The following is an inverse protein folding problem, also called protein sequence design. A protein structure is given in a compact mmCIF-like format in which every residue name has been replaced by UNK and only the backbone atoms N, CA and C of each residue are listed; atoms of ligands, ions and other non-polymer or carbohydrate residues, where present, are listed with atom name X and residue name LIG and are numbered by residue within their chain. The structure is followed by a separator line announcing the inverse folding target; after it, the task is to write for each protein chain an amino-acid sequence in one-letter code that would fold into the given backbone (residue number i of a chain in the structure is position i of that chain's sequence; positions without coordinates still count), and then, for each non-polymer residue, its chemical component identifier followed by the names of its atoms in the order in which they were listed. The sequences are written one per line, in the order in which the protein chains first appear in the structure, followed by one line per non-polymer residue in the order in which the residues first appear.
data_IF_315264153253
#
_entry.id   IF_315264153253
#
_cell.length_a   1.000
_cell.length_b   1.000
_cell.length_c   1.000
_cell.angle_alpha   90.00
_cell.angle_beta   90.00
_cell.angle_gamma   90.00
#
_symmetry.space_group_name_H-M   'P 1'
#
loop_
_entity.id
_entity.type
_entity.pdbx_description
1 polymer ?
#
# COMPACT_ATOMS: atom_id res chain seq x y z
N UNK A 1 -25.52 -5.68 7.34
CA UNK A 1 -24.25 -5.83 6.66
C UNK A 1 -25.40 -6.29 5.05
N UNK A 2 -25.23 -5.29 3.95
CA UNK A 2 -25.81 -5.38 2.54
C UNK A 2 -24.31 -6.15 2.30
N UNK A 3 -24.45 -7.72 1.48
CA UNK A 3 -23.57 -7.72 0.56
C UNK A 3 -23.70 -7.49 -0.63
N UNK A 4 -22.28 -6.26 -0.93
CA UNK A 4 -22.70 -5.72 -2.41
C UNK A 4 -21.91 -6.84 -2.98
N UNK A 5 -23.18 -7.21 -3.96
CA UNK A 5 -23.28 -8.68 -4.88
C UNK A 5 -22.40 -7.25 -5.56
N UNK A 6 -21.12 -7.03 -6.21
CA UNK A 6 -20.64 -6.72 -7.42
C UNK A 6 -20.71 -7.44 -8.07
N UNK A 7 -21.63 -7.07 -9.43
CA UNK A 7 -21.33 -7.57 -10.54
C UNK A 7 -20.26 -7.14 -11.30
N UNK A 8 -19.36 -8.04 -11.99
CA UNK A 8 -18.79 -7.49 -12.93
C UNK A 8 -18.72 -7.55 -14.17
N UNK A 9 -18.78 -7.06 -14.79
CA UNK A 9 -19.12 -5.39 -16.02
C UNK A 9 -17.32 -6.55 -16.70
N UNK A 10 -17.96 -6.21 -18.03
CA UNK A 10 -16.86 -6.49 -19.21
C UNK A 10 -16.09 -5.60 -18.96
N UNK A 11 -16.02 -3.99 -18.89
CA UNK A 11 -15.09 -3.21 -18.64
C UNK A 11 -14.45 -3.72 -17.42
N UNK A 12 -14.71 -4.44 -16.36
CA UNK A 12 -14.33 -4.69 -14.84
C UNK A 12 -13.10 -5.60 -15.42
N UNK A 13 -13.41 -6.62 -16.17
CA UNK A 13 -12.39 -7.86 -16.73
C UNK A 13 -11.46 -7.41 -17.62
N UNK A 14 -11.76 -6.05 -18.24
CA UNK A 14 -10.69 -5.51 -19.03
C UNK A 14 -9.77 -5.15 -18.04
N UNK A 15 -10.21 -4.07 -17.40
CA UNK A 15 -9.49 -3.59 -15.95
C UNK A 15 -8.12 -4.58 -15.53
N UNK A 16 -9.35 -5.44 -14.58
CA UNK A 16 -8.30 -6.95 -14.21
C UNK A 16 -7.56 -7.08 -14.77
N UNK A 17 -8.04 -7.57 -16.05
CA UNK A 17 -6.65 -8.20 -16.81
C UNK A 17 -5.24 -7.29 -17.22
N UNK A 18 -5.37 -5.94 -17.59
CA UNK A 18 -4.42 -5.01 -17.31
C UNK A 18 -3.81 -4.50 -15.93
N UNK A 19 -4.62 -4.65 -15.10
CA UNK A 19 -3.68 -4.28 -13.50
C UNK A 19 -3.31 -5.67 -13.48
N UNK A 20 -3.91 -6.79 -13.46
CA UNK A 20 -3.03 -8.32 -13.31
C UNK A 20 -1.53 -8.59 -14.11
N UNK A 21 -1.80 -7.78 -15.42
CA UNK A 21 -0.78 -8.06 -16.11
C UNK A 21 0.50 -7.05 -16.01
N UNK A 22 0.05 -5.71 -15.81
CA UNK A 22 0.91 -4.84 -14.91
C UNK A 22 1.63 -5.32 -13.62
N UNK A 23 1.20 -5.81 -12.66
CA UNK A 23 1.07 -6.64 -11.20
C UNK A 23 2.39 -7.33 -12.06
N UNK A 24 2.14 -8.62 -12.26
CA UNK A 24 3.14 -9.61 -12.86
C UNK A 24 4.36 -9.15 -13.61
N UNK A 25 4.30 -8.25 -14.65
CA UNK A 25 4.96 -8.16 -15.95
C UNK A 25 6.00 -6.97 -14.90
N UNK A 26 5.61 -6.05 -13.96
CA UNK A 26 6.52 -5.08 -14.04
C UNK A 26 6.61 -4.97 -12.20
N UNK A 27 5.65 -4.95 -11.49
CA UNK A 27 5.76 -4.86 -9.78
C UNK A 27 6.57 -6.21 -9.26
N UNK A 28 6.50 -7.02 -9.98
CA UNK A 28 6.90 -8.51 -9.32
C UNK A 28 8.23 -8.83 -10.06
N UNK A 29 8.71 -7.89 -11.25
CA UNK A 29 10.03 -7.70 -11.69
C UNK A 29 10.97 -7.06 -10.94
N UNK A 30 12.38 -8.19 -11.25
CA UNK A 30 13.41 -6.97 -11.02
C UNK A 30 13.74 -5.71 -11.37
N UNK A 31 14.38 -5.09 -11.36
CA UNK A 31 14.33 -3.71 -11.83
C UNK A 31 15.86 -2.49 -11.25
N UNK A 32 16.61 -2.60 -12.25
CA UNK A 32 17.88 -2.04 -11.44
C UNK A 32 17.76 -0.73 -11.03
N UNK A 33 16.98 -0.28 -11.11
CA UNK A 33 16.21 1.20 -10.38
C UNK A 33 15.90 1.05 -8.97
N UNK A 34 15.61 0.45 -8.71
CA UNK A 34 15.08 -0.18 -7.21
C UNK A 34 16.06 0.29 -6.54
N UNK A 35 17.72 -0.10 -6.68
CA UNK A 35 18.79 0.44 -5.72
C UNK A 35 18.26 -0.22 -4.44
N UNK A 36 17.83 -1.03 -3.78
CA UNK A 36 17.60 -1.38 -2.34
C UNK A 36 18.97 -1.86 -1.82
N UNK A 37 19.79 -2.03 -0.56
CA UNK A 37 20.79 -2.06 -0.45
C UNK A 37 20.53 -3.75 -0.19
N UNK A 38 19.40 -4.23 0.35
CA UNK A 38 19.36 -5.83 0.41
C UNK A 38 18.61 -6.06 -0.75
N UNK A 39 18.48 -7.75 -1.08
CA UNK A 39 17.56 -8.74 -1.98
C UNK A 39 16.11 -8.80 -1.44
N UNK A 40 15.22 -8.66 -2.36
CA UNK A 40 15.47 -8.85 -3.83
C UNK A 40 15.16 -7.37 -4.22
N UNK A 41 15.60 -7.13 -5.67
CA UNK A 41 15.40 -6.02 -6.46
C UNK A 41 14.04 -5.89 -7.24
N UNK A 42 13.34 -6.47 -6.56
CA UNK A 42 11.98 -6.64 -7.21
C UNK A 42 11.33 -5.00 -6.82
N UNK A 43 10.47 -4.64 -7.82
CA UNK A 43 9.82 -3.33 -7.56
C UNK A 43 8.96 -3.09 -6.63
N UNK A 44 8.06 -4.16 -6.32
CA UNK A 44 7.76 -4.55 -4.99
C UNK A 44 7.51 -6.00 -4.93
N UNK A 45 8.63 -6.25 -3.47
CA UNK A 45 8.63 -7.70 -2.95
C UNK A 45 7.19 -8.22 -2.28
N UNK A 46 6.27 -7.40 -2.12
CA UNK A 46 5.04 -7.91 -1.83
C UNK A 46 4.17 -8.87 -3.01
N UNK A 47 4.21 -8.11 -3.93
CA UNK A 47 3.12 -8.91 -5.32
C UNK A 47 2.87 -10.42 -5.76
N UNK A 48 4.51 -10.51 -6.17
CA UNK A 48 4.42 -12.24 -6.28
C UNK A 48 4.00 -13.04 -5.29
N UNK A 49 4.26 -12.89 -4.84
CA UNK A 49 4.29 -13.76 -3.24
C UNK A 49 2.38 -13.72 -2.79
N UNK A 50 1.67 -12.17 -3.02
CA UNK A 50 0.25 -11.95 -3.03
C UNK A 50 -0.72 -13.03 -3.80
N UNK A 51 -0.13 -12.67 -5.23
CA UNK A 51 -0.26 -13.40 -6.83
C UNK A 51 -0.51 -15.18 -6.32
N UNK A 52 0.88 -15.85 -5.48
CA UNK A 52 0.45 -16.90 -5.70
C UNK A 52 -0.45 -17.31 -4.51
N UNK A 53 -0.38 -17.24 -3.88
CA UNK A 53 -1.19 -17.02 -2.56
C UNK A 53 -2.99 -16.39 -3.01
N UNK A 54 -3.10 -16.46 -3.79
CA UNK A 54 -4.47 -15.95 -4.56
C UNK A 54 -4.97 -14.48 -3.67
N UNK A 55 -4.41 -14.03 -2.58
CA UNK A 55 -4.48 -12.95 -2.03
C UNK A 55 -4.45 -11.75 -2.17
N UNK A 56 -4.55 -11.66 -3.47
CA UNK A 56 -4.07 -10.06 -4.81
C UNK A 56 -6.06 -9.62 -4.96
N UNK A 57 -6.93 -9.43 -3.94
CA UNK A 57 -8.37 -8.92 -4.07
C UNK A 57 -8.39 -7.71 -5.23
N UNK A 58 -9.94 -7.48 -5.63
CA UNK A 58 -9.98 -6.28 -6.81
C UNK A 58 -11.53 -5.78 -6.79
N UNK A 59 -11.65 -4.69 -6.78
CA UNK A 59 -12.77 -3.89 -6.69
C UNK A 59 -13.04 -3.16 -7.11
N UNK A 60 -14.06 -2.60 -7.57
CA UNK A 60 -14.56 -1.84 -9.13
C UNK A 60 -15.47 -1.05 -8.77
N UNK A 61 -15.09 0.59 -8.85
CA UNK A 61 -15.87 1.78 -8.59
C UNK A 61 -15.62 2.49 -10.11
N UNK A 62 -16.33 1.99 -11.15
CA UNK A 62 -16.53 2.19 -12.47
C UNK A 62 -17.73 4.11 -12.38
N UNK A 63 -18.57 3.99 -11.12
CA UNK A 63 -18.99 5.28 -10.85
C UNK A 63 -18.30 6.57 -10.50
N UNK A 64 -17.03 6.65 -10.59
CA UNK A 64 -16.27 7.52 -9.74
C UNK A 64 -15.17 7.84 -10.62
N UNK A 65 -15.94 9.21 -11.80
CA UNK A 65 -14.86 9.76 -12.61
C UNK A 65 -13.75 10.82 -12.18
N UNK A 66 -13.31 11.03 -10.80
CA UNK A 66 -12.53 11.75 -10.48
C UNK A 66 -12.45 13.14 -10.01
N UNK A 67 -13.69 13.83 -10.47
CA UNK A 67 -14.32 15.27 -9.91
C UNK A 67 -13.83 15.12 -8.71
N UNK A 68 -14.54 14.43 -7.71
CA UNK A 68 -14.37 15.31 -6.54
C UNK A 68 -13.50 13.53 -5.59
N UNK A 69 -12.18 14.41 -5.19
CA UNK A 69 -11.27 13.23 -3.91
C UNK A 69 -12.57 12.84 -2.85
N UNK A 70 -13.20 13.61 -2.52
CA UNK A 70 -13.80 13.10 -1.64
C UNK A 70 -14.59 11.86 -1.07
N UNK A 71 -15.62 11.85 -2.74
CA UNK A 71 -16.23 10.86 -2.97
C UNK A 71 -15.07 9.34 -3.12
N UNK A 72 -14.21 9.95 -3.83
CA UNK A 72 -13.11 8.32 -3.72
C UNK A 72 -12.17 8.11 -2.22
N UNK A 73 -12.29 9.43 -1.40
CA UNK A 73 -11.81 8.89 0.02
C UNK A 73 -12.82 8.25 0.60
N UNK A 74 -13.86 8.30 0.45
CA UNK A 74 -15.57 7.29 1.12
C UNK A 74 -15.58 6.49 0.77
N UNK A 75 -15.12 6.33 -0.46
CA UNK A 75 -15.41 4.84 -0.85
C UNK A 75 -13.95 4.05 -0.47
N UNK A 76 -12.79 4.51 -0.47
CA UNK A 76 -11.86 3.74 -0.16
C UNK A 76 -12.00 3.68 1.66
N UNK A 77 -12.40 4.53 2.08
CA UNK A 77 -12.47 4.32 4.09
C UNK A 77 -14.03 3.07 4.47
N UNK A 78 -14.69 3.01 3.32
CA UNK A 78 -15.63 2.05 3.41
C UNK A 78 -14.89 0.84 3.45
N UNK A 79 -13.66 0.18 2.92
CA UNK A 79 -13.23 -1.00 2.62
C UNK A 79 -12.70 -1.38 3.78
N UNK A 80 -12.41 -0.24 5.18
CA UNK A 80 -11.03 -0.73 5.92
C UNK A 80 -11.62 -1.18 6.82
N UNK A 81 -12.85 -2.19 7.36
CA UNK A 81 -13.38 -2.85 7.97
C UNK A 81 -13.46 -3.99 7.58
N UNK A 82 -14.36 -3.80 6.13
CA UNK A 82 -14.43 -5.34 5.36
C UNK A 82 -13.57 -5.67 4.59
N UNK A 83 -12.33 -4.79 4.60
CA UNK A 83 -11.11 -5.57 4.48
C UNK A 83 -10.22 -6.64 5.51
N UNK A 84 -10.19 -6.01 6.98
CA UNK A 84 -10.15 -6.73 7.67
C UNK A 84 -10.53 -8.13 7.80
N UNK A 85 -11.81 -7.58 7.97
CA UNK A 85 -13.18 -8.84 7.99
C UNK A 85 -13.12 -9.94 7.38
N UNK A 86 -12.35 -9.73 5.91
CA UNK A 86 -12.16 -10.69 5.00
C UNK A 86 -11.14 -11.67 5.46
N UNK A 87 -11.21 -12.98 4.80
CA UNK A 87 -10.64 -14.04 4.83
C UNK A 87 -9.50 -13.76 3.76
N UNK A 88 -8.10 -14.65 4.05
CA UNK A 88 -7.88 -15.30 5.08
C UNK A 88 -7.66 -15.05 6.45
N UNK A 89 -8.03 -15.79 7.81
CA UNK A 89 -7.97 -15.46 8.84
C UNK A 89 -6.03 -15.68 9.53
N UNK A 90 -5.30 -16.85 8.61
CA UNK A 90 -4.34 -17.33 9.48
C UNK A 90 -3.12 -16.12 9.28
N UNK A 91 -2.47 -15.73 10.41
CA UNK A 91 -1.90 -14.56 10.57
C UNK A 91 -0.43 -14.72 9.08
N UNK A 92 -0.40 -15.71 8.82
CA UNK A 92 0.99 -15.58 7.76
C UNK A 92 0.19 -15.86 6.59
N UNK A 93 -1.30 -15.92 6.22
CA UNK A 93 -1.80 -15.90 4.72
C UNK A 93 -2.45 -14.04 5.19
N UNK A 94 -2.79 -13.04 5.63
CA UNK A 94 -3.42 -12.43 6.31
C UNK A 94 -2.07 -11.58 6.12
N UNK A 95 -0.59 -11.53 6.00
CA UNK A 95 0.55 -10.82 5.28
C UNK A 95 0.43 -10.72 4.31
N UNK A 96 -0.30 -11.41 3.24
CA UNK A 96 0.30 -11.37 1.68
C UNK A 96 -0.97 -11.10 1.33
N UNK A 97 -2.19 -10.99 2.25
CA UNK A 97 -3.47 -9.95 1.67
C UNK A 97 -3.68 -8.59 1.27
N UNK A 98 -3.97 -7.88 0.11
CA UNK A 98 -4.08 -6.76 -0.42
C UNK A 98 -5.04 -6.77 -1.30
N UNK A 99 -5.72 -5.80 -1.33
CA UNK A 99 -6.89 -5.41 -1.67
C UNK A 99 -6.65 -4.17 -2.88
N UNK A 100 -7.34 -4.07 -3.87
CA UNK A 100 -7.16 -3.36 -4.61
C UNK A 100 -8.17 -2.78 -5.23
N UNK A 101 -8.72 -1.15 -5.06
CA UNK A 101 -9.65 -1.09 -5.30
C UNK A 101 -9.43 0.18 -6.44
N UNK A 102 -10.27 -0.18 -7.43
CA UNK A 102 -10.00 -0.06 -9.23
C UNK A 102 -10.74 1.00 -9.50
N UNK A 103 -10.17 2.17 -10.37
CA UNK A 103 -11.62 3.45 -10.66
C UNK A 103 -11.35 3.72 -12.24
N UNK A 104 -11.62 2.50 -12.92
CA UNK A 104 -11.38 2.49 -14.55
C UNK A 104 -11.97 4.20 -15.39
N UNK A 105 -12.85 4.44 -15.07
CA UNK A 105 -13.55 6.13 -15.47
C UNK A 105 -12.55 7.29 -14.94
N UNK A 106 -11.81 7.39 -13.60
CA UNK A 106 -11.14 8.88 -13.28
C UNK A 106 -10.79 8.77 -14.84
N UNK A 107 -11.08 10.20 -15.60
CA UNK A 107 -10.36 10.69 -16.45
C UNK A 107 -8.58 11.28 -15.76
N UNK A 108 -8.27 11.37 -17.02
CA UNK A 108 -6.76 11.95 -17.31
C UNK A 108 -6.43 13.33 -16.26
N UNK A 109 -7.17 13.83 -16.30
CA UNK A 109 -7.63 15.63 -16.16
C UNK A 109 -7.66 15.30 -14.70
N UNK A 110 -7.81 14.52 -14.02
CA UNK A 110 -8.76 14.30 -12.63
C UNK A 110 -7.78 13.00 -11.49
N UNK A 111 -6.71 12.83 -12.36
CA UNK A 111 -6.17 12.12 -11.96
C UNK A 111 -5.26 12.26 -10.20
N UNK A 112 -4.69 13.43 -10.43
CA UNK A 112 -4.53 14.32 -9.48
C UNK A 112 -5.52 14.42 -7.98
N UNK A 113 -6.55 13.81 -8.17
CA UNK A 113 -7.93 13.86 -7.01
C UNK A 113 -7.40 12.58 -6.47
N UNK A 114 -6.72 11.51 -6.61
CA UNK A 114 -6.34 9.93 -6.62
C UNK A 114 -4.94 10.55 -5.13
N UNK A 115 -3.83 11.09 -5.64
CA UNK A 115 -3.18 11.31 -4.85
C UNK A 115 -3.44 12.70 -3.61
N UNK A 116 -4.61 13.72 -4.13
CA UNK A 116 -5.19 13.68 -3.11
C UNK A 116 -6.05 13.10 -2.16
N UNK A 117 -6.82 12.34 -2.16
CA UNK A 117 -7.26 11.39 -1.92
C UNK A 117 -6.37 10.81 -0.87
N UNK A 118 -5.19 10.33 -1.06
CA UNK A 118 -4.36 9.22 -0.82
C UNK A 118 -3.51 10.44 0.66
N UNK A 119 -3.03 11.26 0.19
CA UNK A 119 -2.81 12.10 1.11
C UNK A 119 -3.50 12.52 2.54
N UNK A 120 -5.18 12.95 2.28
CA UNK A 120 -6.17 13.15 3.02
C UNK A 120 -6.22 11.58 3.79
N UNK A 121 -5.87 10.53 3.95
CA UNK A 121 -7.17 9.42 4.19
C UNK A 121 -5.86 8.66 5.02
N UNK A 122 -4.45 8.56 3.89
CA UNK A 122 -3.43 8.08 4.42
C UNK A 122 -3.11 7.82 6.31
N UNK A 123 -3.17 9.01 6.72
CA UNK A 123 -3.36 8.77 8.71
C UNK A 123 -4.30 8.06 9.04
N UNK A 124 -5.30 7.82 8.68
CA UNK A 124 -6.76 7.25 8.77
C UNK A 124 -6.26 5.63 8.81
N UNK A 125 -6.04 5.34 7.59
CA UNK A 125 -5.68 3.92 7.22
C UNK A 125 -4.43 3.64 8.50
N UNK A 126 -3.80 4.53 8.32
CA UNK A 126 -1.90 3.79 9.47
C UNK A 126 -2.84 3.95 10.46
N UNK A 127 -3.54 4.55 11.02
CA UNK A 127 -4.03 4.29 12.35
C UNK A 127 -5.21 3.18 12.45
N UNK A 128 -5.44 2.62 11.63
CA UNK A 128 -6.40 1.16 11.66
C UNK A 128 -5.04 0.00 11.50
N UNK A 129 -4.12 0.52 11.45
CA UNK A 129 -2.89 -0.43 11.23
C UNK A 129 -2.70 -1.31 9.92
N UNK A 130 -3.17 -0.52 8.88
CA UNK A 130 -3.61 -0.59 7.30
C UNK A 130 -2.11 0.38 6.74
N UNK A 131 -2.07 -0.12 5.74
CA UNK A 131 -1.09 0.83 4.50
C UNK A 131 -1.71 1.05 3.62
N UNK A 132 -1.83 2.36 2.68
CA UNK A 132 -2.79 2.46 1.51
C UNK A 132 -1.21 3.25 0.60
N UNK A 133 -1.20 2.60 -1.17
CA UNK A 133 -0.66 3.24 -1.95
C UNK A 133 -1.31 3.58 -3.08
N UNK A 134 -1.16 4.88 -3.68
CA UNK A 134 -1.80 5.31 -4.65
C UNK A 134 -1.17 5.24 -6.17
N UNK A 135 -2.07 4.83 -6.82
CA UNK A 135 -1.21 4.39 -8.58
C UNK A 135 -2.57 4.68 -9.77
N UNK A 136 -1.54 5.14 -10.67
CA UNK A 136 -2.63 6.02 -11.95
C UNK A 136 -1.28 6.07 -13.14
N UNK A 137 -1.53 6.35 -14.10
CA UNK A 137 -0.62 6.07 -15.02
C UNK A 137 0.17 7.66 -15.11
N UNK A 138 0.19 9.21 -14.30
CA UNK A 138 0.75 10.10 -14.27
C UNK A 138 1.37 10.05 -12.66
N UNK A 139 1.23 8.79 -11.66
CA UNK A 139 1.79 9.21 -10.78
C UNK A 139 3.37 9.04 -10.59
N UNK A 140 3.52 10.06 -9.74
CA UNK A 140 4.76 10.82 -9.62
C UNK A 140 5.63 10.28 -8.23
N UNK A 141 5.33 9.08 -7.24
CA UNK A 141 5.59 8.46 -6.63
C UNK A 141 7.19 8.36 -6.80
N UNK A 142 7.95 8.62 -5.72
CA UNK A 142 9.41 8.23 -5.50
C UNK A 142 9.58 7.04 -5.05
N UNK A 143 10.91 6.40 -6.09
CA UNK A 143 11.39 4.81 -4.94
C UNK A 143 12.60 5.39 -3.68
N UNK A 144 11.58 4.81 -2.81
CA UNK A 144 12.77 5.06 -1.24
C UNK A 144 14.10 5.29 -1.33
N UNK A 145 14.50 3.94 -2.02
CA UNK A 145 15.69 4.26 -2.40
C UNK A 145 16.68 5.01 -3.75
N UNK A 146 15.97 5.44 -4.56
CA UNK A 146 16.11 5.30 -5.65
C UNK A 146 15.36 7.12 -6.08
N UNK A 147 14.91 8.36 -5.59
CA UNK A 147 14.22 9.65 -5.40
C UNK A 147 14.20 9.93 -7.03
N UNK A 148 15.47 10.00 -7.76
CA UNK A 148 15.16 10.22 -9.27
C UNK A 148 14.15 9.38 -10.04
N UNK A 149 13.81 8.33 -9.50
CA UNK A 149 12.84 7.08 -10.27
C UNK A 149 11.29 7.57 -9.72
N UNK A 150 10.98 8.49 -10.01
CA UNK A 150 9.52 9.37 -10.12
C UNK A 150 8.14 7.96 -10.80
N UNK A 151 8.34 7.33 -11.20
CA UNK A 151 7.88 6.33 -12.01
C UNK A 151 7.57 5.05 -11.25
N UNK A 152 7.39 4.65 -9.84
CA UNK A 152 7.59 3.29 -9.17
C UNK A 152 6.13 2.95 -9.11
N UNK A 153 4.97 4.39 -9.00
CA UNK A 153 3.74 3.85 -8.61
C UNK A 153 2.79 3.82 -10.17
N UNK A 154 3.38 3.93 -11.55
CA UNK A 154 2.36 4.15 -12.60
C UNK A 154 1.76 3.07 -12.84
N UNK A 155 0.73 2.72 -12.96
CA UNK A 155 -0.31 2.01 -13.30
C UNK A 155 -1.03 2.31 -14.68
N UNK A 156 -1.50 0.82 -15.22
CA UNK A 156 -2.07 1.52 -16.44
C UNK A 156 -4.10 1.57 -16.03
N UNK A 157 -4.26 1.79 -14.97
CA UNK A 157 -5.50 1.97 -14.96
C UNK A 157 -5.42 2.42 -13.23
N UNK A 158 -6.06 4.10 -12.99
CA UNK A 158 -6.27 4.62 -11.39
C UNK A 158 -6.55 3.22 -10.58
N UNK A 159 -5.68 3.43 -9.70
CA UNK A 159 -5.90 2.19 -8.18
C UNK A 159 -5.63 3.12 -6.78
N UNK A 160 -5.72 2.16 -5.68
CA UNK A 160 -5.36 2.44 -4.61
C UNK A 160 -5.41 0.98 -4.26
N UNK A 161 -4.03 0.60 -3.31
CA UNK A 161 -3.70 -0.93 -2.46
C UNK A 161 -3.97 -0.46 -1.21
N UNK A 162 -4.56 -1.67 -0.39
CA UNK A 162 -4.61 -1.42 0.78
C UNK A 162 -4.21 -3.08 0.97
N UNK A 163 -3.23 -3.33 2.02
CA UNK A 163 -2.42 -3.98 2.64
C UNK A 163 -2.53 -3.88 4.12
N UNK A 164 -2.37 -5.38 4.67
CA UNK A 164 -1.76 -5.03 6.27
C UNK A 164 -0.72 -4.52 6.38
N UNK A 165 -0.44 -3.58 7.60
CA UNK A 165 0.68 -3.08 7.86
C UNK A 165 1.85 -4.27 8.46
N UNK A 166 3.35 -3.81 7.54
CA UNK A 166 4.04 -4.69 8.06
C UNK A 166 5.67 -4.17 8.60
N UNK A 167 6.74 -5.04 9.40
CA UNK A 167 7.72 -3.84 9.63
C UNK A 167 8.55 -3.11 8.93
N UNK A 168 8.20 -3.76 7.64
CA UNK A 168 9.17 -2.22 6.50
C UNK A 168 8.53 -1.23 6.35
N UNK A 169 7.13 -1.22 6.52
CA UNK A 169 6.51 0.20 6.66
C UNK A 169 6.73 1.44 7.67
N UNK A 170 8.10 0.94 8.26
CA UNK A 170 8.44 2.43 9.11
C UNK A 170 9.30 2.88 7.85
N UNK A 171 9.98 2.64 6.99
CA UNK A 171 10.94 3.28 6.05
C UNK A 171 9.84 4.21 5.42
N UNK A 172 8.27 4.65 5.42
CA UNK A 172 6.70 5.33 4.99
C UNK A 172 6.58 6.21 6.37
N UNK A 173 6.58 5.59 7.55
CA UNK A 173 5.97 6.58 8.26
C UNK A 173 7.13 6.84 9.73
N UNK A 174 8.72 6.91 9.37
CA UNK A 174 9.23 7.56 10.52
C UNK A 174 9.49 9.06 10.44
N UNK A 175 8.48 9.67 9.35
CA UNK A 175 8.50 11.21 9.05
C UNK A 175 7.71 11.86 9.69
N UNK A 176 6.78 11.08 10.01
CA UNK A 176 5.34 12.11 10.55
C UNK A 176 5.05 11.28 12.31
N UNK A 177 4.98 11.85 12.81
CA UNK A 177 5.33 11.25 14.66
C UNK A 177 3.91 9.74 14.72
N UNK A 178 2.21 10.99 14.00
CA UNK A 178 1.30 10.13 14.12
C UNK A 178 1.33 8.58 13.48
N UNK A 179 1.64 8.45 12.41
CA UNK A 179 2.34 7.28 11.63
C UNK A 179 3.29 6.39 12.46
N UNK A 180 4.45 7.38 13.06
CA UNK A 180 4.72 6.19 13.74
C UNK A 180 4.47 5.84 14.75
N UNK A 181 3.23 6.63 15.96
CA UNK A 181 2.85 6.28 16.68
C UNK A 181 1.99 5.04 16.64
N UNK A 182 1.33 4.83 15.34
CA UNK A 182 0.75 3.61 14.98
C UNK A 182 1.58 2.40 14.61
N UNK A 183 2.80 2.86 14.01
CA UNK A 183 3.29 1.57 13.76
C UNK A 183 4.13 1.13 15.24
N UNK A 184 4.38 1.66 15.91
CA UNK A 184 5.33 1.57 17.07
C UNK A 184 4.29 0.83 18.12
N UNK A 185 3.14 1.50 18.58
CA UNK A 185 1.92 0.51 19.26
C UNK A 185 1.95 -0.91 18.35
N UNK A 186 2.32 -1.35 17.35
CA UNK A 186 2.25 -2.73 16.74
C UNK A 186 3.86 -3.52 17.00
N UNK A 187 4.25 -2.61 16.45
CA UNK A 187 6.04 -3.39 15.72
C UNK A 187 7.20 -2.89 17.06
N UNK A 188 7.18 -2.32 17.87
CA UNK A 188 7.61 -1.16 19.23
C UNK A 188 8.83 -2.70 19.76
N UNK A 189 7.88 -3.20 20.11
CA UNK A 189 8.50 -4.74 20.57
C UNK A 189 9.12 -5.23 20.15
N UNK A 190 9.20 -5.80 18.66
CA UNK A 190 10.55 -5.96 17.55
C UNK A 190 11.56 -5.33 17.72
N UNK A 191 11.32 -3.95 17.90
CA UNK A 191 13.19 -3.70 18.01
C UNK A 191 13.24 -3.42 19.71
N UNK A 192 12.91 -3.80 20.82
CA UNK A 192 13.46 -3.67 21.82
C UNK A 192 14.80 -4.73 21.98
N UNK A 193 15.55 -4.36 23.01
CA UNK A 193 17.04 -4.52 23.11
C UNK A 193 17.79 -4.75 21.49
N UNK A 194 17.64 -3.86 20.84
CA UNK A 194 18.28 -3.51 19.76
C UNK A 194 18.02 -4.27 18.67
N UNK A 195 16.95 -4.57 18.50
CA UNK A 195 15.85 -5.66 17.44
C UNK A 195 16.76 -7.41 17.71
N UNK A 196 17.04 -7.60 18.84
CA UNK A 196 17.74 -9.11 19.23
C UNK A 196 16.91 -10.10 18.53
N UNK A 197 15.58 -9.66 18.67
CA UNK A 197 14.66 -11.12 17.53
C UNK A 197 14.32 -10.73 16.40
N UNK A 198 14.70 -9.41 15.58
CA UNK A 198 14.60 -9.23 14.21
C UNK A 198 15.09 -10.47 13.71
N UNK A 199 14.46 -10.98 12.52
CA UNK A 199 15.42 -11.99 11.62
C UNK A 199 16.57 -11.05 10.97
N UNK A 200 17.60 -11.84 10.45
CA UNK A 200 18.64 -11.05 9.94
C UNK A 200 18.87 -9.80 8.64
N UNK A 201 17.19 -10.49 8.01
CA UNK A 201 16.98 -9.90 6.88
C UNK A 201 16.41 -8.30 7.21
N UNK A 202 15.76 -8.23 8.61
CA UNK A 202 15.09 -7.19 8.74
C UNK A 202 15.66 -5.76 9.99
N UNK A 203 17.25 -6.11 9.86
CA UNK A 203 18.14 -5.45 10.86
C UNK A 203 18.21 -4.11 10.51
N UNK A 204 18.10 -4.00 8.67
CA UNK A 204 18.39 -2.48 8.25
C UNK A 204 17.35 -1.66 8.74
N UNK A 205 16.28 -2.20 9.37
CA UNK A 205 15.24 -1.16 9.82
C UNK A 205 15.44 -0.23 11.37
N UNK A 206 16.48 -1.03 11.89
CA UNK A 206 16.34 -0.21 13.25
C UNK A 206 17.26 1.11 13.19
N UNK A 207 18.26 1.33 12.24
CA UNK A 207 18.60 2.46 12.26
C UNK A 207 17.47 3.79 11.60
N UNK A 208 16.32 3.12 11.42
CA UNK A 208 15.22 3.94 10.72
C UNK A 208 14.11 4.03 12.07
N UNK A 209 14.20 2.85 12.81
CA UNK A 209 13.04 3.07 13.60
C UNK A 209 13.84 3.72 14.99
N UNK A 210 14.98 3.51 15.32
CA UNK A 210 15.53 4.59 16.68
C UNK A 210 15.65 5.85 16.60
N UNK A 211 16.34 6.09 15.12
CA UNK A 211 15.84 7.73 14.45
C UNK A 211 14.68 8.36 14.50
N UNK A 212 13.33 7.80 14.71
CA UNK A 212 11.83 8.56 14.24
C UNK A 212 11.95 8.18 16.04
N UNK A 213 12.22 7.27 16.77
CA UNK A 213 11.59 6.98 18.18
C UNK A 213 12.95 8.18 18.88
N UNK A 214 13.78 8.54 18.70
CA UNK A 214 14.43 9.47 19.31
C UNK A 214 14.08 10.59 18.71
N UNK A 215 13.43 11.03 17.51
CA UNK A 215 13.12 12.28 16.78
C UNK A 215 11.43 12.83 17.67
N UNK A 216 10.52 11.50 18.30
CA UNK A 216 9.83 11.43 19.06
C UNK A 216 9.43 11.38 20.57
N UNK A 217 10.98 11.33 20.67
CA UNK A 217 10.32 10.79 22.84
C UNK A 217 9.90 11.48 23.33
N UNK A 218 10.30 12.67 23.00
CA UNK A 218 9.21 13.99 24.10
C UNK A 218 7.93 15.07 23.96
N UNK A 219 7.04 13.97 23.32
CA UNK A 219 5.54 14.93 23.20
C UNK A 219 4.87 13.70 23.59
N UNK A 220 5.19 13.49 25.14
CA UNK A 220 3.90 12.60 25.94
C UNK A 220 2.80 14.23 26.68
#
# INVERSE_FOLDING_TARGET
MRKIQSFVTTEDVISATRVLAWARNYLAREEEKVRRPYPPQTVCPYVEASIKANSLYMVFHNELNGEDAGSIADVILGYVNPFKEAPPFARHEQALKALLIVFPNIEEKFLGALDECHRTIKPKIVKSGLMIGQFHPRCREEAIHNPEWNAISRSPVPLVAIRNMTLHDIMFLHDDEQAFRAYESRFGSRFAQGGAFLYPYHKHLITCYERAKSAYAGHQ
#
